data_IF_611444353892
#
_entry.id   IF_611444353892
#
_cell.length_a   1.000
_cell.length_b   1.000
_cell.length_c   1.000
_cell.angle_alpha   90.00
_cell.angle_beta   90.00
_cell.angle_gamma   90.00
#
_symmetry.space_group_name_H-M   'P 1'
#
loop_
_entity.id
_entity.type
_entity.pdbx_description
1 polymer ?
#
# COMPACT_ATOMS: atom_id res chain seq x y z
N UNK A 1 -0.13 -9.19 44.03
CA UNK A 1 -1.09 -7.71 43.37
C UNK A 1 -0.07 -6.95 42.82
N UNK A 2 0.89 -6.17 43.63
CA UNK A 2 1.13 -5.10 43.07
C UNK A 2 2.41 -4.66 42.19
N UNK A 3 2.50 -6.13 41.91
CA UNK A 3 4.04 -6.47 41.04
C UNK A 3 2.93 -6.38 39.90
N UNK A 4 1.48 -7.05 39.48
CA UNK A 4 1.07 -6.99 38.07
C UNK A 4 0.61 -5.94 37.75
N UNK A 5 0.62 -4.59 38.58
CA UNK A 5 0.02 -2.98 38.08
C UNK A 5 0.92 -2.59 37.38
N UNK A 6 2.79 -2.84 38.25
CA UNK A 6 3.62 -1.82 37.89
C UNK A 6 4.39 -2.32 36.65
N UNK A 7 3.66 -3.41 36.05
CA UNK A 7 4.74 -3.89 34.51
C UNK A 7 3.70 -3.94 33.85
N UNK A 8 2.18 -3.83 34.19
CA UNK A 8 1.07 -3.37 32.92
C UNK A 8 1.47 -1.89 32.37
N UNK A 9 1.74 -0.84 33.73
CA UNK A 9 1.72 0.27 33.65
C UNK A 9 3.08 1.03 32.44
N UNK A 10 4.33 0.22 32.95
CA UNK A 10 5.09 0.35 32.15
C UNK A 10 5.05 -0.02 30.56
N UNK A 11 4.46 -1.26 30.15
CA UNK A 11 4.37 -1.66 28.75
C UNK A 11 3.38 -0.44 28.35
N UNK A 12 2.42 -0.23 28.96
CA UNK A 12 1.46 0.87 27.95
C UNK A 12 2.28 2.35 27.99
N UNK A 13 2.86 2.76 28.82
CA UNK A 13 3.62 4.09 28.95
C UNK A 13 4.53 3.58 28.02
N UNK A 14 5.34 2.49 27.83
CA UNK A 14 6.50 2.37 26.77
C UNK A 14 5.52 2.04 25.03
N UNK A 15 4.77 1.70 25.28
CA UNK A 15 4.09 1.36 23.38
C UNK A 15 3.25 2.94 23.27
N UNK A 16 2.89 3.83 24.16
CA UNK A 16 2.20 5.15 23.84
C UNK A 16 3.53 5.86 23.57
N UNK A 17 4.41 5.79 24.02
CA UNK A 17 5.41 7.25 24.19
C UNK A 17 6.42 6.59 22.21
N UNK A 18 6.20 5.29 22.14
CA UNK A 18 7.06 4.81 20.92
C UNK A 18 6.29 5.03 19.81
N UNK A 19 5.83 6.47 18.54
CA UNK A 19 4.94 6.40 17.74
C UNK A 19 5.01 4.71 16.87
N UNK A 20 6.33 4.69 16.67
CA UNK A 20 6.49 3.83 15.77
C UNK A 20 6.31 2.38 16.38
N UNK A 21 6.40 2.08 17.73
CA UNK A 21 6.16 0.91 18.16
C UNK A 21 4.20 0.57 18.01
N UNK A 22 3.51 1.89 18.28
CA UNK A 22 2.41 1.68 18.11
C UNK A 22 1.41 1.34 16.72
N UNK A 23 2.69 2.19 16.39
CA UNK A 23 1.86 2.23 15.24
C UNK A 23 2.05 0.90 14.28
N UNK A 24 3.00 -0.01 14.04
CA UNK A 24 3.45 -1.47 14.25
C UNK A 24 2.40 -2.33 14.95
N UNK A 25 1.57 -2.29 16.13
CA UNK A 25 0.73 -2.79 16.35
C UNK A 25 -0.24 -2.58 15.78
N UNK A 26 -0.51 -1.19 15.23
CA UNK A 26 -2.09 -1.04 14.26
C UNK A 26 -1.62 -1.72 13.18
N UNK A 27 -0.57 -1.71 12.42
CA UNK A 27 -0.41 -2.63 11.58
C UNK A 27 -0.33 -4.42 11.57
N UNK A 28 0.10 -4.40 12.39
CA UNK A 28 -0.23 -6.40 13.08
C UNK A 28 -1.58 -6.11 13.24
N UNK A 29 -2.39 -5.05 14.04
CA UNK A 29 -3.83 -5.62 14.23
C UNK A 29 -4.79 -5.80 13.03
N UNK A 30 -4.45 -4.40 12.03
CA UNK A 30 -5.01 -4.65 10.76
C UNK A 30 -4.82 -5.93 10.54
N UNK A 31 -3.80 -6.21 9.71
CA UNK A 31 -3.02 -7.20 9.29
C UNK A 31 -3.79 -8.91 10.10
N UNK A 32 -3.69 -8.90 11.12
CA UNK A 32 -3.87 -10.26 12.34
C UNK A 32 -4.96 -11.15 11.17
N UNK A 33 -6.25 -10.47 10.78
CA UNK A 33 -6.88 -11.51 10.31
C UNK A 33 -6.35 -11.76 8.73
N UNK A 34 -5.73 -11.66 7.86
CA UNK A 34 -4.94 -12.17 7.00
C UNK A 34 -3.89 -13.19 7.36
N UNK A 35 -3.49 -12.87 8.45
CA UNK A 35 -2.29 -13.99 9.13
C UNK A 35 -2.70 -15.22 9.39
N UNK A 36 -3.70 -14.84 10.32
CA UNK A 36 -4.57 -15.97 11.27
C UNK A 36 -5.81 -16.39 11.46
N UNK A 37 -6.80 -15.41 10.63
CA UNK A 37 -7.85 -15.78 10.59
C UNK A 37 -8.39 -16.31 9.16
N UNK A 38 -7.53 -16.00 7.80
CA UNK A 38 -7.99 -16.53 6.47
C UNK A 38 -8.75 -16.31 6.56
N UNK A 39 -9.26 -17.55 5.42
CA UNK A 39 -10.87 -17.99 5.28
C UNK A 39 -11.72 -18.25 6.21
N UNK A 40 -11.81 -18.15 7.80
CA UNK A 40 -12.56 -17.99 8.87
C UNK A 40 -13.29 -16.44 9.25
N UNK A 41 -12.04 -15.38 8.30
CA UNK A 41 -12.13 -13.98 8.71
C UNK A 41 -14.13 -13.97 8.24
N UNK A 42 -14.63 -13.24 9.02
CA UNK A 42 -15.88 -12.61 8.83
C UNK A 42 -15.80 -11.34 8.11
N UNK A 43 -14.76 -10.67 7.85
CA UNK A 43 -14.87 -9.68 6.68
C UNK A 43 -14.44 -9.76 5.91
N UNK A 44 -13.48 -10.78 5.55
CA UNK A 44 -12.91 -10.91 4.16
C UNK A 44 -12.89 -12.03 4.05
N UNK A 45 -13.89 -12.93 3.47
CA UNK A 45 -13.98 -13.90 2.07
C UNK A 45 -15.07 -13.50 1.50
N UNK A 46 -14.99 -13.04 0.09
CA UNK A 46 -15.05 -13.89 -1.06
C UNK A 46 -14.49 -13.01 -2.43
N UNK A 47 -14.18 -11.84 -2.25
CA UNK A 47 -13.55 -11.55 -3.94
C UNK A 47 -12.01 -11.45 -4.15
N UNK A 48 -11.11 -11.70 -3.26
CA UNK A 48 -9.40 -11.85 -3.48
C UNK A 48 -9.23 -12.98 -3.44
N UNK A 49 -9.88 -14.11 -3.35
CA UNK A 49 -9.60 -15.46 -4.15
C UNK A 49 -9.79 -16.08 -5.35
N UNK A 50 -10.22 -15.23 -5.77
CA UNK A 50 -10.57 -15.26 -7.51
C UNK A 50 -9.22 -15.14 -8.18
N UNK A 51 -8.26 -13.98 -7.86
CA UNK A 51 -7.42 -13.62 -8.29
C UNK A 51 -6.41 -14.36 -8.39
N UNK A 52 -5.91 -15.52 -7.17
CA UNK A 52 -5.04 -16.34 -6.73
C UNK A 52 -5.06 -17.53 -7.84
N UNK A 53 -5.58 -18.00 -8.73
CA UNK A 53 -5.53 -19.10 -9.83
C UNK A 53 -4.76 -18.08 -10.59
N UNK A 54 -4.94 -16.86 -11.10
CA UNK A 54 -4.37 -16.09 -12.13
C UNK A 54 -2.98 -16.13 -11.85
N UNK A 55 -2.26 -15.34 -11.16
CA UNK A 55 -1.63 -15.51 -10.46
C UNK A 55 -0.68 -16.56 -10.00
N UNK A 56 -0.69 -18.15 -10.05
CA UNK A 56 -0.36 -19.26 -10.66
C UNK A 56 -0.13 -19.37 -12.02
N UNK A 57 -1.21 -19.58 -12.36
CA UNK A 57 -1.38 -19.08 -13.97
C UNK A 57 -0.13 -18.69 -14.69
N UNK A 58 0.18 -17.21 -14.29
CA UNK A 58 0.85 -16.43 -14.41
C UNK A 58 2.57 -16.81 -14.32
N UNK A 59 2.75 -16.92 -13.12
CA UNK A 59 4.19 -17.41 -12.60
C UNK A 59 4.52 -18.34 -13.48
N UNK A 60 3.63 -19.86 -13.64
CA UNK A 60 3.83 -20.83 -14.59
C UNK A 60 4.21 -20.15 -16.61
N UNK A 61 3.78 -19.27 -16.66
CA UNK A 61 3.61 -18.95 -18.22
C UNK A 61 2.74 -19.75 -18.72
N UNK A 62 1.83 -20.44 -18.44
CA UNK A 62 0.82 -20.90 -18.81
C UNK A 62 -0.43 -20.24 -18.95
N UNK A 63 -0.38 -19.38 -19.15
CA UNK A 63 -1.63 -18.04 -19.44
C UNK A 63 -1.50 -18.65 -20.87
N UNK A 64 -2.84 -19.16 -21.55
CA UNK A 64 -3.52 -19.22 -22.96
C UNK A 64 -3.51 -17.80 -23.39
N UNK A 65 -3.24 -17.39 -24.78
CA UNK A 65 -3.24 -16.59 -25.60
C UNK A 65 -4.77 -15.69 -25.44
N UNK A 66 -6.24 -16.98 -24.81
CA UNK A 66 -7.05 -16.94 -24.34
C UNK A 66 -7.63 -15.96 -23.60
N UNK A 67 -8.92 -14.79 -24.03
CA UNK A 67 -9.57 -13.60 -23.38
C UNK A 67 -10.70 -14.28 -22.28
N UNK A 68 -10.59 -16.03 -22.36
CA UNK A 68 -11.22 -16.39 -21.37
C UNK A 68 -10.97 -18.26 -21.06
N UNK A 69 -10.55 -18.04 -19.77
CA UNK A 69 -10.56 -19.56 -19.17
C UNK A 69 -11.65 -19.95 -18.26
N UNK A 70 -12.29 -21.02 -18.47
CA UNK A 70 -13.10 -21.26 -17.33
C UNK A 70 -13.09 -21.22 -16.26
N UNK A 71 -11.80 -22.16 -15.94
CA UNK A 71 -11.85 -23.25 -14.90
C UNK A 71 -10.96 -22.10 -13.86
N UNK A 72 -10.00 -21.24 -14.14
CA UNK A 72 -8.93 -20.46 -13.06
C UNK A 72 -9.84 -18.99 -12.78
N UNK A 73 -10.82 -18.56 -13.69
CA UNK A 73 -11.07 -17.48 -13.53
C UNK A 73 -12.92 -17.16 -13.55
N UNK A 74 -13.61 -18.31 -13.23
CA UNK A 74 -14.88 -18.36 -12.82
C UNK A 74 -15.79 -17.78 -13.77
N UNK A 75 -14.78 -17.87 -15.34
CA UNK A 75 -15.35 -17.66 -16.68
C UNK A 75 -15.16 -15.93 -16.73
N UNK A 76 -13.96 -15.05 -16.32
CA UNK A 76 -13.66 -13.82 -16.82
C UNK A 76 -12.86 -13.71 -17.35
N UNK A 77 -12.94 -12.99 -18.04
CA UNK A 77 -11.33 -12.46 -19.03
C UNK A 77 -9.95 -12.00 -18.22
N UNK A 78 -9.05 -13.00 -18.37
CA UNK A 78 -7.77 -12.77 -17.83
C UNK A 78 -7.07 -11.54 -18.10
N UNK A 79 -7.35 -11.64 -19.38
CA UNK A 79 -6.22 -10.28 -20.20
C UNK A 79 -7.32 -9.58 -19.72
N UNK A 80 -7.95 -9.40 -20.12
CA UNK A 80 -8.97 -7.93 -19.90
C UNK A 80 -8.97 -7.52 -18.41
N UNK A 81 -8.70 -8.62 -17.65
CA UNK A 81 -8.35 -7.87 -16.05
C UNK A 81 -7.35 -7.08 -15.65
N UNK A 82 -6.27 -8.08 -16.48
CA UNK A 82 -5.01 -6.83 -16.10
C UNK A 82 -4.36 -7.46 -15.03
N UNK A 83 -4.24 -7.89 -14.22
CA UNK A 83 -3.43 -8.35 -13.39
C UNK A 83 -2.06 -8.74 -13.25
N UNK A 84 -1.62 -8.72 -14.49
CA UNK A 84 -0.25 -8.93 -14.62
C UNK A 84 1.05 -8.37 -14.05
N UNK A 85 1.38 -7.72 -12.56
CA UNK A 85 1.91 -7.33 -12.07
C UNK A 85 3.52 -7.76 -11.51
N UNK A 86 4.65 -7.09 -12.05
CA UNK A 86 6.03 -8.21 -11.94
C UNK A 86 6.37 -8.08 -10.68
N UNK A 87 5.64 -7.25 -9.59
CA UNK A 87 5.76 -7.27 -8.15
C UNK A 87 4.67 -8.86 -7.85
N UNK A 88 3.81 -8.70 -8.52
CA UNK A 88 2.86 -9.62 -8.05
C UNK A 88 3.70 -11.21 -8.45
N UNK A 89 3.87 -11.10 -9.79
CA UNK A 89 4.56 -12.26 -10.74
C UNK A 89 6.51 -12.66 -9.54
N UNK A 90 6.57 -11.86 -8.93
CA UNK A 90 7.83 -12.41 -8.30
C UNK A 90 7.38 -12.88 -7.31
N UNK A 91 6.70 -11.85 -6.44
CA UNK A 91 6.00 -12.32 -4.91
C UNK A 91 5.73 -14.10 -5.10
N UNK A 92 4.61 -14.93 -6.02
CA UNK A 92 3.83 -16.15 -6.35
C UNK A 92 4.66 -16.81 -7.00
N UNK A 93 6.34 -16.45 -7.33
CA UNK A 93 7.48 -17.27 -7.96
C UNK A 93 8.14 -17.50 -7.03
N UNK A 94 8.56 -16.92 -6.02
CA UNK A 94 9.30 -17.20 -4.29
C UNK A 94 8.90 -17.43 -3.84
N UNK A 95 7.32 -17.30 -3.27
CA UNK A 95 6.51 -17.70 -1.52
C UNK A 95 5.44 -18.59 -2.23
N UNK A 96 5.44 -19.60 -1.53
CA UNK A 96 4.02 -20.18 -1.88
C UNK A 96 2.83 -19.20 -1.76
N UNK A 97 1.96 -19.83 -2.40
CA UNK A 97 0.48 -18.49 -2.78
C UNK A 97 -0.30 -17.93 -1.76
N UNK A 98 -0.11 -18.58 -0.89
CA UNK A 98 -0.63 -17.82 0.96
C UNK A 98 -0.16 -17.08 1.23
N UNK A 99 1.57 -16.98 1.30
CA UNK A 99 2.32 -16.63 1.79
C UNK A 99 2.54 -15.00 0.78
N UNK A 100 2.69 -15.41 -0.88
CA UNK A 100 2.78 -14.43 -1.52
C UNK A 100 1.74 -13.41 -1.04
N UNK A 101 0.42 -14.38 -1.22
CA UNK A 101 -1.53 -12.98 -0.76
C UNK A 101 -0.96 -12.20 0.29
N UNK A 102 -0.30 -13.24 1.51
CA UNK A 102 -0.74 -12.50 2.69
C UNK A 102 0.25 -11.55 2.85
N UNK A 103 1.52 -11.45 2.18
CA UNK A 103 2.53 -10.41 2.40
C UNK A 103 2.51 -9.01 1.47
N UNK A 104 1.62 -9.72 0.49
CA UNK A 104 1.51 -8.05 -0.50
C UNK A 104 0.28 -7.75 0.13
N UNK A 105 -0.66 -8.32 0.86
CA UNK A 105 -1.85 -7.40 1.43
C UNK A 105 -1.20 -6.66 2.89
N UNK A 106 0.08 -7.02 3.72
CA UNK A 106 0.57 -6.26 4.69
C UNK A 106 1.06 -5.02 4.23
N UNK A 107 2.02 -4.96 3.06
CA UNK A 107 2.84 -4.35 2.02
C UNK A 107 1.85 -2.92 2.05
N UNK A 108 0.75 -3.39 1.20
CA UNK A 108 -0.55 -2.43 0.86
C UNK A 108 -1.05 -1.22 2.08
N UNK A 109 -1.26 -2.41 3.44
CA UNK A 109 -1.79 -1.25 4.20
C UNK A 109 -0.54 -1.13 5.14
N UNK A 110 0.63 -1.30 5.42
CA UNK A 110 1.36 -1.05 5.70
C UNK A 110 2.26 0.48 4.86
N UNK A 111 2.28 0.81 3.98
CA UNK A 111 2.15 1.55 2.88
C UNK A 111 1.22 2.87 3.13
N UNK A 112 0.16 2.48 3.04
CA UNK A 112 -0.90 3.34 3.01
C UNK A 112 -1.13 4.10 4.54
N UNK A 113 -0.98 3.06 5.68
CA UNK A 113 -0.81 3.48 7.00
C UNK A 113 0.06 4.41 7.12
N UNK A 114 1.44 4.06 7.02
CA UNK A 114 2.38 5.03 7.36
C UNK A 114 2.74 6.36 6.65
N UNK A 115 2.66 6.38 4.94
CA UNK A 115 2.36 7.78 4.25
C UNK A 115 1.21 8.18 4.82
N UNK A 116 -0.40 7.96 5.37
CA UNK A 116 -1.14 8.62 5.48
C UNK A 116 -0.68 9.29 7.10
N UNK A 117 -0.25 8.61 8.27
CA UNK A 117 0.53 9.16 9.36
C UNK A 117 1.46 9.91 8.93
N UNK A 118 2.58 10.05 8.02
CA UNK A 118 3.17 10.92 7.56
C UNK A 118 2.99 12.39 7.28
N UNK A 119 1.69 12.18 6.10
CA UNK A 119 1.28 13.07 5.39
C UNK A 119 0.81 14.17 6.49
N UNK A 120 -0.06 13.04 7.98
CA UNK A 120 -0.79 14.20 8.52
C UNK A 120 0.11 15.05 9.80
N UNK A 121 1.23 13.99 9.90
CA UNK A 121 2.59 14.63 10.62
C UNK A 121 2.86 15.96 9.89
N UNK A 122 3.56 15.60 8.79
CA UNK A 122 4.20 16.63 8.16
C UNK A 122 4.00 17.81 7.29
N UNK A 123 2.37 17.34 6.73
CA UNK A 123 1.74 18.37 5.91
C UNK A 123 0.36 19.07 6.91
N UNK A 124 -0.25 18.45 7.40
CA UNK A 124 -1.25 18.74 7.85
C UNK A 124 -0.80 19.05 9.67
N UNK A 125 0.19 18.76 9.85
CA UNK A 125 0.82 19.48 11.49
C UNK A 125 -0.17 18.90 12.45
N UNK A 126 -0.88 17.53 12.32
CA UNK A 126 -1.35 16.83 13.28
C UNK A 126 -0.70 16.41 14.36
N UNK A 127 -0.96 16.32 15.42
CA UNK A 127 -0.43 15.95 16.69
C UNK A 127 -0.36 13.95 16.41
N UNK A 128 0.62 13.34 17.42
CA UNK A 128 1.07 11.95 17.13
C UNK A 128 -0.32 11.33 17.19
N UNK A 129 -1.36 11.53 18.21
CA UNK A 129 -2.29 10.61 18.38
C UNK A 129 -3.24 10.47 16.82
N UNK A 130 -3.61 11.64 16.71
CA UNK A 130 -4.31 11.85 15.64
C UNK A 130 -3.77 11.57 14.48
N UNK A 131 -2.64 11.76 13.88
CA UNK A 131 -1.82 11.07 12.76
C UNK A 131 -1.67 9.16 12.84
N UNK A 132 -1.80 9.15 13.89
CA UNK A 132 -1.84 7.52 14.11
C UNK A 132 -3.31 7.22 14.22
N UNK A 133 -4.33 7.98 14.58
CA UNK A 133 -5.37 7.12 14.23
C UNK A 133 -6.19 7.54 12.74
N UNK A 134 -5.66 8.67 12.06
CA UNK A 134 -5.81 9.19 10.64
C UNK A 134 -5.15 7.51 9.45
N UNK A 135 -4.32 7.15 10.17
CA UNK A 135 -3.18 6.17 9.73
C UNK A 135 -4.07 4.70 9.60
N UNK A 136 -4.88 4.41 10.88
CA UNK A 136 -5.76 3.31 11.38
C UNK A 136 -6.74 3.41 10.96
N UNK A 137 -7.51 4.81 10.43
CA UNK A 137 -8.95 4.55 9.65
C UNK A 137 -8.74 4.44 8.24
N UNK A 138 -7.62 4.90 7.65
CA UNK A 138 -7.14 4.74 6.26
C UNK A 138 -6.75 3.49 6.29
N UNK A 139 -6.10 2.67 7.10
CA UNK A 139 -5.84 1.23 7.00
C UNK A 139 -7.24 0.02 7.04
N UNK A 140 -7.58 0.80 7.67
CA UNK A 140 -8.94 -0.04 8.13
C UNK A 140 -10.01 0.22 7.48
N UNK A 141 -10.03 1.11 6.53
CA UNK A 141 -11.17 1.47 5.16
C UNK A 141 -10.58 0.74 4.23
N UNK A 142 -9.25 0.71 3.54
CA UNK A 142 -8.42 -0.33 2.67
C UNK A 142 -9.00 -1.83 2.88
N UNK A 143 -9.12 -2.10 3.97
CA UNK A 143 -9.77 -3.68 4.26
C UNK A 143 -11.37 -3.95 3.61
N UNK A 144 -11.59 -3.11 3.03
CA UNK A 144 -13.06 -3.49 2.03
C UNK A 144 -13.54 -3.66 0.92
N UNK A 145 -11.72 -3.05 0.31
CA UNK A 145 -11.65 -3.10 -0.78
C UNK A 145 -11.08 -4.06 -1.92
N UNK A 146 -10.93 -4.43 -3.14
CA UNK A 146 -10.14 -5.28 -4.11
C UNK A 146 -9.18 -5.14 -4.41
N UNK A 147 -8.34 -5.86 -3.67
CA UNK A 147 -6.56 -5.27 -2.63
C UNK A 147 -5.87 -5.50 -4.33
N UNK A 148 -5.92 -5.94 -4.93
CA UNK A 148 -5.05 -5.98 -6.11
C UNK A 148 -6.03 -5.22 -7.21
N UNK A 149 -6.90 -5.10 -7.13
CA UNK A 149 -7.55 -3.79 -8.59
C UNK A 149 -7.33 -2.57 -7.79
N UNK A 150 -7.12 -2.55 -6.25
CA UNK A 150 -6.98 -0.92 -5.88
C UNK A 150 -5.41 -0.50 -5.22
N UNK A 151 -4.65 -1.68 -5.32
CA UNK A 151 -3.58 -1.22 -4.91
C UNK A 151 -2.88 -0.19 -5.09
N UNK A 152 -3.30 0.86 -6.36
CA UNK A 152 -2.50 1.98 -6.58
C UNK A 152 -3.20 2.67 -4.84
N UNK A 153 -4.45 2.33 -5.07
CA UNK A 153 -4.75 3.55 -3.89
C UNK A 153 -3.82 3.13 -2.12
N UNK A 154 -3.84 1.68 -2.11
CA UNK A 154 -2.91 1.30 -1.16
C UNK A 154 -1.47 2.25 -1.13
N UNK A 155 -0.44 2.18 -2.27
CA UNK A 155 0.95 2.90 -2.06
C UNK A 155 0.59 4.37 -2.65
N UNK A 156 -0.19 5.31 -2.97
CA UNK A 156 -0.67 6.44 -3.50
C UNK A 156 -0.27 7.33 -2.01
N UNK A 157 -0.94 7.12 -0.75
CA UNK A 157 -0.17 8.14 0.36
C UNK A 157 1.46 7.91 0.84
N UNK A 158 1.95 6.89 0.16
CA UNK A 158 3.23 6.42 0.42
C UNK A 158 4.16 7.52 -0.35
N UNK A 159 3.66 7.23 -1.91
CA UNK A 159 4.50 8.02 -2.75
C UNK A 159 4.42 9.42 -2.99
N UNK A 160 3.13 9.83 -2.38
CA UNK A 160 3.00 11.28 -2.27
C UNK A 160 3.98 11.75 -0.97
N UNK A 161 3.94 10.93 0.15
CA UNK A 161 5.08 11.22 1.49
C UNK A 161 5.97 11.62 0.75
N UNK A 162 6.71 10.24 -0.28
CA UNK A 162 8.02 10.51 -0.75
C UNK A 162 8.47 11.66 -1.53
N UNK A 163 7.48 11.77 -2.27
CA UNK A 163 8.05 13.11 -3.11
C UNK A 163 7.57 14.14 -2.27
N UNK A 164 6.63 14.15 -1.12
CA UNK A 164 6.76 15.53 -0.84
C UNK A 164 8.01 16.09 0.35
N UNK A 165 8.63 14.44 1.05
CA UNK A 165 10.44 14.66 1.74
C UNK A 165 11.38 14.82 0.68
N UNK A 166 10.97 14.52 -0.98
CA UNK A 166 12.47 14.65 -2.13
C UNK A 166 12.18 16.61 -1.82
N UNK A 167 11.00 17.08 -2.44
CA UNK A 167 10.53 18.51 -2.76
C UNK A 167 10.84 19.37 -1.34
N UNK A 168 11.53 18.96 -0.63
CA UNK A 168 12.15 19.20 0.40
C UNK A 168 13.27 19.88 0.69
N UNK A 169 14.11 18.48 0.24
CA UNK A 169 15.14 18.39 -0.06
C UNK A 169 15.66 17.05 -0.80
N UNK A 170 15.79 17.97 -1.90
CA UNK A 170 16.17 17.59 -3.60
C UNK A 170 17.72 17.21 -3.26
N UNK A 171 18.54 17.28 -2.60
CA UNK A 171 19.71 16.94 -2.45
C UNK A 171 20.30 15.90 -1.85
N UNK A 172 19.39 15.33 -1.00
CA UNK A 172 19.42 14.14 -0.12
C UNK A 172 18.90 12.56 -1.10
N UNK A 173 20.38 12.01 -1.24
CA UNK A 173 20.39 10.70 -1.71
C UNK A 173 19.11 9.67 -1.32
N UNK A 174 18.68 10.22 0.05
CA UNK A 174 17.80 8.92 1.04
C UNK A 174 16.72 9.40 0.17
N UNK A 175 16.21 10.47 -0.06
CA UNK A 175 14.87 10.79 -0.87
C UNK A 175 14.56 10.26 -2.23
N UNK A 176 15.87 10.64 -2.69
CA UNK A 176 16.07 9.96 -4.48
C UNK A 176 15.81 8.47 -3.89
N UNK A 177 16.38 7.43 -3.42
CA UNK A 177 16.73 5.98 -3.74
C UNK A 177 14.83 5.52 -2.69
N UNK A 178 14.68 6.63 -1.85
CA UNK A 178 12.99 6.71 -1.24
C UNK A 178 12.20 6.40 -3.11
N UNK A 179 12.01 7.47 -3.91
CA UNK A 179 11.69 7.95 -5.06
C UNK A 179 12.06 6.91 -5.67
N UNK A 180 12.81 6.60 -5.87
CA UNK A 180 12.90 5.50 -7.33
C UNK A 180 12.29 4.11 -6.72
N UNK A 181 12.48 3.66 -5.03
CA UNK A 181 11.89 2.51 -4.69
C UNK A 181 10.12 2.91 -4.46
N UNK A 182 9.37 3.90 -4.23
CA UNK A 182 8.28 4.22 -4.30
C UNK A 182 7.64 4.40 -5.78
N UNK A 183 8.42 4.97 -6.85
CA UNK A 183 7.71 4.81 -8.05
C UNK A 183 7.72 3.56 -8.54
N UNK A 184 8.73 2.28 -8.24
CA UNK A 184 9.56 1.09 -8.50
C UNK A 184 7.84 0.40 -8.07
N UNK A 185 7.20 0.67 -7.05
CA UNK A 185 6.63 -0.24 -6.32
C UNK A 185 5.03 0.20 -6.94
N UNK A 186 4.90 1.35 -7.02
CA UNK A 186 3.56 1.41 -7.34
C UNK A 186 3.48 1.52 -9.29
N UNK A 187 4.43 1.69 -9.60
CA UNK A 187 4.37 1.29 -11.05
C UNK A 187 4.18 0.03 -11.78
N UNK A 188 4.55 -0.41 -10.70
CA UNK A 188 4.75 -2.47 -11.24
C UNK A 188 3.92 -3.35 -10.20
N UNK A 189 3.07 -2.54 -9.34
CA UNK A 189 1.88 -3.16 -8.21
C UNK A 189 0.39 -2.52 -8.95
N UNK A 190 0.57 -1.58 -9.38
CA UNK A 190 -0.63 -0.99 -9.86
C UNK A 190 -1.04 -1.04 -11.49
N UNK A 191 -2.16 -1.16 -11.84
CA UNK A 191 -2.66 -1.27 -13.51
C UNK A 191 -2.10 -0.60 -14.26
N UNK A 192 -1.96 -0.37 -15.55
CA UNK A 192 -1.60 0.26 -16.21
C UNK A 192 -2.52 1.25 -16.86
N UNK A 193 -3.92 1.17 -16.75
CA UNK A 193 -4.85 2.00 -17.30
C UNK A 193 -5.39 2.47 -15.67
N UNK A 194 -4.89 2.20 -14.61
CA UNK A 194 -5.39 2.91 -13.02
C UNK A 194 -3.97 3.80 -12.68
N UNK A 195 -2.93 3.62 -13.74
CA UNK A 195 -1.53 4.89 -13.20
C UNK A 195 -1.93 6.15 -13.79
N UNK A 196 -2.24 6.03 -15.03
CA UNK A 196 -3.14 7.67 -15.96
C UNK A 196 -4.71 7.02 -16.31
N UNK A 197 -4.95 7.80 -15.67
CA UNK A 197 -4.78 9.03 -15.40
C UNK A 197 -5.42 9.16 -13.54
N UNK A 198 -5.36 8.39 -12.59
CA UNK A 198 -5.85 8.66 -11.42
C UNK A 198 -4.55 9.01 -10.71
N UNK A 199 -3.49 8.05 -10.45
CA UNK A 199 -2.59 9.07 -9.70
C UNK A 199 -1.85 10.24 -10.04
N UNK A 200 -1.69 10.49 -11.63
CA UNK A 200 -0.81 11.59 -11.53
C UNK A 200 -2.47 12.87 -11.69
N UNK A 201 -3.49 12.48 -11.41
CA UNK A 201 -5.00 13.87 -11.13
C UNK A 201 -3.76 13.84 -9.45
N UNK A 202 -3.95 12.60 -8.45
CA UNK A 202 -3.89 12.86 -7.48
C UNK A 202 -2.62 13.78 -6.65
N UNK A 203 -1.95 13.47 -7.75
CA UNK A 203 -0.57 14.19 -7.67
C UNK A 203 -0.76 15.48 -7.60
N UNK A 204 -0.67 15.74 -8.95
CA UNK A 204 -1.41 17.15 -9.51
C UNK A 204 -1.85 17.71 -8.13
N UNK A 205 -3.25 17.78 -7.96
CA UNK A 205 -4.08 18.00 -6.77
C UNK A 205 -3.55 18.00 -5.36
N UNK A 206 -3.19 17.14 -4.84
CA UNK A 206 -2.28 17.69 -3.45
C UNK A 206 -1.07 18.50 -3.41
N UNK A 207 -0.15 18.52 -4.36
CA UNK A 207 1.07 19.36 -4.71
C UNK A 207 0.46 20.83 -5.41
N UNK A 208 -0.80 20.92 -5.86
CA UNK A 208 -1.59 22.15 -6.14
C UNK A 208 -2.32 22.81 -4.95
N UNK A 209 -3.32 21.89 -4.33
CA UNK A 209 -4.14 22.68 -3.56
C UNK A 209 -3.73 22.34 -2.24
N UNK A 210 -2.83 21.14 -1.63
CA UNK A 210 -2.35 20.99 -0.13
C UNK A 210 -1.23 21.26 0.29
N UNK A 211 -0.18 21.15 -0.90
CA UNK A 211 1.57 21.36 -0.49
C UNK A 211 1.63 22.86 -0.84
N UNK A 212 0.63 23.46 -1.77
CA UNK A 212 0.90 24.74 -2.44
C UNK A 212 2.53 25.05 -3.39
N UNK A 213 3.18 23.46 -4.09
CA UNK A 213 3.93 24.03 -4.95
C UNK A 213 4.07 24.74 -6.15
N UNK A 214 5.31 25.89 -6.30
CA UNK A 214 4.78 26.71 -7.32
C UNK A 214 6.01 26.62 -7.95
N UNK A 215 7.19 25.99 -8.12
CA UNK A 215 8.59 25.96 -8.26
C UNK A 215 8.52 25.05 -9.34
N UNK A 216 9.45 25.63 -10.38
CA UNK A 216 8.93 24.81 -11.83
C UNK A 216 9.47 23.23 -11.61
N UNK A 217 10.87 23.23 -10.81
CA UNK A 217 11.38 22.51 -10.84
C UNK A 217 10.83 21.22 -9.98
N UNK A 218 9.83 21.68 -9.03
CA UNK A 218 9.15 20.22 -8.14
C UNK A 218 8.05 19.68 -9.26
N UNK A 219 7.63 21.04 -10.15
CA UNK A 219 6.74 20.54 -11.14
C UNK A 219 7.36 19.44 -12.30
N UNK A 220 8.69 19.64 -12.38
CA UNK A 220 9.43 18.74 -13.28
C UNK A 220 9.57 17.92 -12.68
N UNK A 221 9.37 17.68 -11.40
CA UNK A 221 10.25 16.23 -10.39
C UNK A 221 8.81 15.26 -10.74
N UNK A 222 7.90 15.82 -10.27
CA UNK A 222 6.62 15.47 -10.64
C UNK A 222 6.13 14.96 -11.57
N UNK A 223 6.08 15.57 -12.73
CA UNK A 223 5.95 15.53 -13.94
C UNK A 223 6.54 13.72 -14.63
N UNK A 224 8.23 13.85 -14.20
CA UNK A 224 8.80 13.12 -14.31
C UNK A 224 8.53 11.85 -14.01
N UNK A 225 8.06 11.71 -12.70
CA UNK A 225 7.47 10.87 -11.26
C UNK A 225 6.25 10.26 -12.18
N UNK A 226 5.42 10.84 -12.69
CA UNK A 226 4.25 10.46 -12.83
C UNK A 226 4.14 9.61 -14.38
N UNK A 227 5.03 10.06 -15.43
CA UNK A 227 5.49 9.29 -16.43
C UNK A 227 6.86 8.30 -16.48
N UNK A 228 7.02 8.10 -15.29
CA UNK A 228 7.49 6.83 -15.31
C UNK A 228 7.13 5.56 -14.50
#
# INVERSE_FOLDING_TARGET
MKYYQNVRSKILVTVVSSPFLFLGIIIFWISFQFLFIGKFSPVIAHDNISVIPYFLAFTANDMPIASWTPFPATGTDMLATGYANLIYKAAFSLLPSWAAYQILIILHITAGVIGVYGLSRKVMGLDQIAGIFAGFAYGALYLREFFFLTSTAGYLPFTILVLSYLLDDKYSLKCWVGLIIAGFIISHASYASRLIPWPAAAYILWFFLVERRHRFLDWAIIALFTLA
#
